data_IF_748146776697
#
_entry.id   IF_748146776697
#
_cell.length_a   1.000
_cell.length_b   1.000
_cell.length_c   1.000
_cell.angle_alpha   90.00
_cell.angle_beta   90.00
_cell.angle_gamma   90.00
#
_symmetry.space_group_name_H-M   'P 1'
#
loop_
_entity.id
_entity.type
_entity.pdbx_description
1 polymer ?
#
# COMPACT_ATOMS: atom_id res chain seq x y z
N UNK A 1 12.71 -2.90 -12.49
CA UNK A 1 11.86 -4.32 -13.14
C UNK A 1 11.27 -4.14 -14.29
N UNK A 2 11.99 -5.28 -15.13
CA UNK A 2 10.86 -5.10 -16.25
C UNK A 2 10.20 -6.27 -16.88
N UNK A 3 10.80 -7.18 -16.22
CA UNK A 3 10.41 -9.10 -16.10
C UNK A 3 8.67 -8.86 -15.74
N UNK A 4 9.04 -10.09 -16.35
CA UNK A 4 7.39 -11.14 -15.70
C UNK A 4 7.66 -11.36 -14.17
N UNK A 5 6.23 -11.96 -13.87
CA UNK A 5 6.47 -13.00 -12.68
C UNK A 5 7.54 -13.84 -12.82
N UNK A 6 7.77 -14.38 -13.43
CA UNK A 6 9.10 -15.85 -13.62
C UNK A 6 10.18 -14.96 -13.84
N UNK A 7 10.70 -13.64 -14.30
CA UNK A 7 12.11 -13.37 -13.50
C UNK A 7 12.02 -12.42 -12.44
N UNK A 8 11.04 -12.25 -12.30
CA UNK A 8 10.87 -11.93 -10.28
C UNK A 8 11.69 -13.59 -9.89
N UNK A 9 10.29 -14.43 -9.51
CA UNK A 9 10.71 -15.93 -9.13
C UNK A 9 12.51 -16.24 -9.31
N UNK A 10 13.28 -15.97 -10.64
CA UNK A 10 13.95 -16.30 -10.88
C UNK A 10 15.20 -15.24 -10.12
N UNK A 11 15.39 -13.87 -9.84
CA UNK A 11 15.47 -12.96 -9.40
C UNK A 11 15.78 -13.42 -7.83
N UNK A 12 14.71 -13.95 -6.92
CA UNK A 12 14.74 -14.38 -5.36
C UNK A 12 15.29 -15.91 -5.38
N UNK A 13 16.09 -16.67 -6.70
CA UNK A 13 17.12 -17.32 -6.32
C UNK A 13 18.50 -16.86 -7.07
N UNK A 14 19.63 -16.79 -6.51
CA UNK A 14 20.61 -16.01 -7.43
C UNK A 14 20.94 -17.40 -8.59
N UNK A 15 21.27 -16.90 -10.00
CA UNK A 15 22.17 -18.33 -10.65
C UNK A 15 20.83 -19.08 -10.76
N UNK A 16 19.51 -19.52 -10.15
CA UNK A 16 18.44 -20.73 -10.59
C UNK A 16 17.68 -20.03 -12.13
N UNK A 17 17.32 -20.79 -12.22
CA UNK A 17 15.99 -20.90 -13.60
C UNK A 17 15.05 -21.55 -13.10
N UNK A 18 13.81 -21.06 -13.36
CA UNK A 18 12.37 -20.91 -13.38
C UNK A 18 12.13 -21.85 -14.79
N UNK A 19 12.27 -23.00 -14.50
CA UNK A 19 11.39 -24.55 -15.51
C UNK A 19 10.14 -24.87 -15.66
N UNK A 20 9.37 -25.49 -16.09
CA UNK A 20 7.88 -26.23 -16.33
C UNK A 20 8.51 -27.34 -15.50
N UNK A 21 8.00 -27.92 -14.88
CA UNK A 21 8.30 -28.97 -13.55
C UNK A 21 7.79 -30.70 -14.69
N UNK A 22 7.79 -30.29 -15.55
CA UNK A 22 7.75 -31.43 -16.59
C UNK A 22 8.71 -31.76 -17.37
N UNK A 23 9.91 -30.84 -17.23
CA UNK A 23 10.97 -30.86 -18.17
C UNK A 23 12.00 -31.91 -17.60
N UNK A 24 11.31 -32.97 -18.39
CA UNK A 24 12.56 -34.46 -17.86
C UNK A 24 14.10 -33.73 -18.28
N UNK A 25 14.92 -34.12 -17.35
CA UNK A 25 16.58 -34.54 -17.50
C UNK A 25 17.18 -33.44 -16.68
N UNK A 26 16.73 -32.62 -16.01
CA UNK A 26 17.28 -31.34 -15.56
C UNK A 26 17.96 -31.98 -13.62
N UNK A 27 19.33 -32.60 -13.89
CA UNK A 27 19.39 -33.26 -12.50
C UNK A 27 19.94 -32.17 -11.29
N UNK A 28 20.19 -30.54 -11.72
CA UNK A 28 20.10 -29.30 -11.02
C UNK A 28 19.06 -29.74 -9.89
N UNK A 29 19.95 -29.31 -8.70
CA UNK A 29 18.79 -29.19 -7.17
C UNK A 29 17.44 -28.19 -7.47
N UNK A 30 16.44 -28.84 -7.21
CA UNK A 30 15.08 -27.64 -6.76
C UNK A 30 14.86 -27.18 -5.71
N UNK A 31 15.10 -26.17 -5.58
CA UNK A 31 14.93 -25.12 -4.32
C UNK A 31 12.95 -24.59 -3.82
N UNK A 32 12.44 -25.09 -4.93
CA UNK A 32 11.08 -24.36 -4.79
C UNK A 32 10.58 -25.01 -5.95
N UNK A 33 8.86 -25.61 -5.87
CA UNK A 33 7.82 -25.77 -6.63
C UNK A 33 6.77 -25.09 -6.39
N UNK A 34 6.46 -24.69 -7.50
CA UNK A 34 5.00 -23.92 -7.40
C UNK A 34 3.98 -24.18 -8.71
N UNK A 35 2.56 -23.47 -8.02
CA UNK A 35 1.72 -23.86 -9.07
C UNK A 35 1.54 -22.23 -9.46
N UNK A 36 1.32 -22.04 -11.32
CA UNK A 36 1.57 -20.76 -11.65
C UNK A 36 -0.32 -20.38 -11.63
N UNK A 37 -0.94 -19.47 -10.99
CA UNK A 37 -2.00 -18.89 -10.64
C UNK A 37 -2.23 -17.97 -11.69
N UNK A 38 -3.30 -18.05 -13.05
CA UNK A 38 -3.38 -16.97 -14.02
C UNK A 38 -4.51 -16.03 -13.27
N UNK A 39 -4.43 -14.60 -14.61
CA UNK A 39 -5.11 -13.62 -14.08
C UNK A 39 -5.39 -13.11 -15.55
N UNK A 40 -6.79 -13.10 -16.38
CA UNK A 40 -6.85 -12.86 -17.84
C UNK A 40 -5.83 -13.54 -18.92
N UNK A 41 -5.51 -14.63 -18.58
CA UNK A 41 -4.67 -15.25 -19.38
C UNK A 41 -2.90 -15.18 -18.88
N UNK A 42 -2.38 -14.15 -18.32
CA UNK A 42 -1.33 -13.53 -17.58
C UNK A 42 -0.97 -14.31 -16.23
N UNK A 43 0.26 -14.82 -16.14
CA UNK A 43 0.79 -14.88 -14.67
C UNK A 43 0.81 -14.15 -13.75
N UNK A 44 -0.18 -14.47 -12.62
CA UNK A 44 -0.74 -13.41 -11.57
C UNK A 44 0.40 -13.70 -10.53
N UNK A 45 0.10 -14.82 -9.46
CA UNK A 45 0.88 -15.74 -8.76
C UNK A 45 1.95 -16.92 -8.79
N UNK A 46 2.83 -16.83 -7.99
CA UNK A 46 3.13 -18.55 -7.39
C UNK A 46 2.92 -18.63 -6.21
N UNK A 47 1.69 -19.70 -6.33
CA UNK A 47 1.99 -20.55 -5.05
C UNK A 47 2.38 -21.88 -4.58
N UNK A 48 3.11 -22.00 -3.40
CA UNK A 48 3.96 -23.40 -3.26
C UNK A 48 2.83 -24.43 -3.50
N UNK A 49 3.81 -25.77 -4.24
CA UNK A 49 2.80 -26.56 -4.94
C UNK A 49 2.88 -27.68 -3.80
N UNK A 50 3.55 -27.75 -2.60
CA UNK A 50 3.11 -27.82 -1.09
C UNK A 50 3.52 -27.37 0.09
N UNK A 51 3.38 -27.33 1.14
CA UNK A 51 2.01 -28.25 1.30
C UNK A 51 0.68 -27.32 0.28
N UNK A 52 -0.27 -28.18 0.34
CA UNK A 52 -1.55 -27.76 -0.13
C UNK A 52 -2.59 -26.48 0.30
N UNK A 53 -2.57 -26.50 1.01
CA UNK A 53 -3.01 -25.29 2.60
C UNK A 53 -2.46 -24.19 2.52
N UNK A 54 -0.64 -24.11 1.98
CA UNK A 54 -0.32 -22.72 1.64
C UNK A 54 -0.89 -22.20 0.52
N UNK A 55 -0.96 -23.39 -0.58
CA UNK A 55 -1.30 -22.49 -1.85
C UNK A 55 -2.98 -21.87 -1.59
N UNK A 56 -3.49 -22.92 -0.33
CA UNK A 56 -4.79 -22.30 -0.80
C UNK A 56 -5.04 -21.29 0.07
N UNK A 57 -4.30 -20.79 1.36
CA UNK A 57 -4.36 -19.77 2.13
C UNK A 57 -3.43 -18.57 1.35
N UNK A 58 -3.06 -18.84 0.15
CA UNK A 58 -2.81 -17.83 -0.76
C UNK A 58 -3.84 -17.57 -1.50
N UNK A 59 -4.77 -17.90 -1.93
CA UNK A 59 -5.78 -18.13 -2.61
C UNK A 59 -7.14 -17.15 -1.69
N UNK A 60 -7.12 -17.57 -0.51
CA UNK A 60 -8.21 -16.50 0.17
C UNK A 60 -7.69 -15.20 0.68
N UNK A 61 -6.51 -14.65 -0.26
CA UNK A 61 -6.56 -12.73 0.45
C UNK A 61 -7.58 -12.02 0.25
N UNK A 62 -8.32 -11.35 1.24
CA UNK A 62 -9.41 -10.55 1.32
C UNK A 62 -8.94 -8.99 1.50
N UNK A 63 -9.98 -8.02 1.37
CA UNK A 63 -9.68 -6.82 1.49
C UNK A 63 -11.04 -6.23 1.51
N UNK A 64 -11.47 -4.82 2.27
CA UNK A 64 -12.63 -4.34 2.03
C UNK A 64 -13.29 -3.97 0.57
N UNK A 65 -12.60 -4.01 -0.30
CA UNK A 65 -12.54 -3.71 -1.79
C UNK A 65 -13.05 -5.08 -2.54
N UNK A 66 -12.82 -5.99 -1.47
CA UNK A 66 -13.41 -7.43 -2.15
C UNK A 66 -14.96 -8.06 -1.92
N UNK A 67 -15.51 -8.08 -3.14
CA UNK A 67 -17.23 -8.55 -3.46
C UNK A 67 -17.54 -9.39 -2.40
N UNK A 68 -18.96 -9.21 -1.85
CA UNK A 68 -19.31 -11.16 -1.40
C UNK A 68 -19.14 -12.45 -2.13
N UNK A 69 -19.64 -12.22 -3.67
CA UNK A 69 -19.01 -12.79 -4.53
C UNK A 69 -17.60 -13.42 -4.59
N UNK A 70 -16.79 -12.36 -5.22
CA UNK A 70 -15.25 -12.71 -4.98
C UNK A 70 -14.79 -13.39 -3.83
N UNK A 71 -15.33 -13.18 -2.61
CA UNK A 71 -14.46 -13.69 -1.38
C UNK A 71 -15.35 -14.89 -0.97
N UNK A 72 -16.74 -15.39 -1.60
CA UNK A 72 -17.21 -16.63 -1.73
C UNK A 72 -16.14 -17.48 -2.73
N UNK A 73 -16.15 -16.94 -4.09
CA UNK A 73 -15.59 -17.60 -4.83
C UNK A 73 -13.92 -17.62 -3.92
N UNK A 74 -13.00 -17.00 -3.78
CA UNK A 74 -11.95 -17.15 -3.20
C UNK A 74 -11.61 -18.22 -2.28
N UNK A 75 -12.83 -18.12 -1.55
CA UNK A 75 -13.48 -19.09 -0.47
C UNK A 75 -13.47 -20.57 -0.82
N UNK A 76 -14.43 -21.12 -1.55
CA UNK A 76 -15.04 -22.17 -2.67
C UNK A 76 -13.16 -22.58 -3.32
N UNK A 77 -12.59 -21.90 -3.96
CA UNK A 77 -11.31 -22.18 -4.64
C UNK A 77 -10.47 -22.58 -3.47
N UNK A 78 -10.07 -21.82 -2.59
CA UNK A 78 -9.00 -22.19 -1.45
C UNK A 78 -9.58 -23.91 -0.63
N UNK A 79 -10.92 -23.83 -0.82
CA UNK A 79 -11.34 -25.27 0.09
C UNK A 79 -10.70 -26.26 -1.22
N UNK A 80 -11.38 -25.75 -2.55
CA UNK A 80 -11.04 -27.14 -3.42
C UNK A 80 -9.41 -27.43 -3.66
N UNK A 81 -8.85 -26.52 -3.90
CA UNK A 81 -7.54 -26.47 -3.88
C UNK A 81 -6.66 -27.23 -2.61
N UNK A 82 -7.35 -26.93 -1.37
CA UNK A 82 -6.78 -27.69 -0.02
C UNK A 82 -7.05 -29.12 -0.05
N UNK A 83 -8.18 -29.51 -0.74
CA UNK A 83 -8.59 -31.40 -0.56
C UNK A 83 -7.88 -31.66 -1.94
N UNK A 84 -8.17 -30.99 -3.37
CA UNK A 84 -7.36 -31.66 -4.90
C UNK A 84 -6.53 -30.75 -4.95
N UNK A 85 -5.43 -30.87 -4.76
CA UNK A 85 -3.82 -30.30 -4.61
C UNK A 85 -3.74 -30.28 -6.68
N UNK A 86 -3.94 -31.44 -7.40
CA UNK A 86 -3.62 -32.33 -8.24
C UNK A 86 -4.81 -31.02 -9.79
N UNK A 87 -5.23 -30.28 -8.85
CA UNK A 87 -6.07 -28.97 -9.69
C UNK A 87 -5.10 -27.83 -10.20
N UNK A 88 -3.64 -27.96 -9.61
CA UNK A 88 -3.22 -26.92 -9.96
C UNK A 88 -1.83 -27.43 -10.97
N UNK A 89 -2.56 -27.15 -12.16
CA UNK A 89 -1.95 -27.93 -13.44
C UNK A 89 -0.64 -27.32 -13.65
N UNK A 90 -0.79 -26.32 -13.96
CA UNK A 90 0.96 -25.76 -14.15
C UNK A 90 1.81 -25.33 -13.16
N UNK A 91 2.09 -26.35 -13.41
CA UNK A 91 3.83 -25.85 -11.72
C UNK A 91 4.83 -25.52 -13.14
N UNK A 92 6.19 -24.86 -12.36
CA UNK A 92 6.92 -24.28 -12.14
C UNK A 92 8.30 -24.57 -11.49
N UNK A 93 9.22 -25.07 -11.39
CA UNK A 93 10.57 -25.59 -10.45
C UNK A 93 11.34 -24.13 -10.94
N UNK A 94 12.08 -24.02 -9.45
CA UNK A 94 12.91 -22.82 -9.16
C UNK A 94 14.29 -23.92 -8.97
N UNK A 95 15.45 -24.38 -10.25
CA UNK A 95 16.28 -25.42 -10.23
C UNK A 95 17.80 -24.52 -10.53
N UNK A 96 18.95 -25.36 -9.73
CA UNK A 96 19.85 -24.71 -9.36
C UNK A 96 20.16 -23.19 -8.94
N UNK A 97 21.48 -23.33 -8.73
CA UNK A 97 21.91 -21.78 -8.04
C UNK A 97 22.33 -22.23 -6.48
N UNK A 98 22.75 -21.08 -5.74
CA UNK A 98 22.83 -21.29 -4.36
C UNK A 98 21.43 -20.69 -3.71
N UNK A 99 21.83 -21.08 -1.74
CA UNK A 99 20.63 -20.97 -1.69
C UNK A 99 19.92 -18.90 -1.42
N UNK A 100 18.33 -18.81 -1.78
CA UNK A 100 18.16 -17.90 -1.96
C UNK A 100 17.17 -16.73 -1.15
N UNK A 101 16.42 -15.89 -1.37
CA UNK A 101 16.08 -14.81 -0.09
C UNK A 101 15.01 -15.71 1.12
N UNK A 102 14.48 -17.02 -0.11
CA UNK A 102 13.50 -17.68 1.15
C UNK A 102 14.52 -19.02 1.70
N UNK A 103 15.29 -19.22 2.11
CA UNK A 103 16.06 -19.46 3.11
C UNK A 103 16.73 -18.47 3.68
N UNK A 104 17.05 -17.37 3.61
CA UNK A 104 16.92 -16.63 4.33
C UNK A 104 15.91 -15.14 5.59
N UNK A 105 15.25 -15.70 4.57
CA UNK A 105 13.84 -15.70 5.59
C UNK A 105 13.93 -16.87 6.33
N UNK A 106 13.70 -17.91 6.19
CA UNK A 106 13.88 -18.85 7.28
C UNK A 106 14.76 -18.89 8.56
N UNK A 107 15.45 -17.84 8.39
CA UNK A 107 16.62 -18.40 9.03
C UNK A 107 16.26 -16.22 10.03
N UNK A 108 15.83 -16.22 9.41
CA UNK A 108 15.12 -14.61 9.71
C UNK A 108 14.09 -14.76 10.83
N UNK A 109 13.06 -16.05 10.73
CA UNK A 109 11.74 -16.74 11.44
C UNK A 109 12.43 -17.79 12.13
N UNK A 110 13.53 -18.24 12.16
CA UNK A 110 14.09 -19.55 12.84
C UNK A 110 13.31 -20.80 12.46
N UNK A 111 12.52 -20.83 11.10
CA UNK A 111 12.00 -22.09 10.99
C UNK A 111 12.38 -22.27 9.13
N UNK A 112 11.83 -23.91 8.90
CA UNK A 112 11.57 -23.76 7.15
C UNK A 112 10.41 -22.97 6.89
N UNK A 113 10.75 -22.32 5.63
CA UNK A 113 9.63 -22.31 5.10
C UNK A 113 9.59 -22.18 3.67
N UNK A 114 8.17 -22.04 2.82
CA UNK A 114 7.62 -21.63 2.18
C UNK A 114 7.09 -19.98 1.69
N UNK A 115 6.97 -20.03 0.58
CA UNK A 115 6.25 -18.85 0.21
C UNK A 115 5.61 -18.62 -1.08
N UNK A 116 4.25 -17.74 -1.00
CA UNK A 116 3.69 -17.49 -2.35
C UNK A 116 4.31 -16.19 -2.48
N UNK A 117 4.63 -15.75 -4.38
CA UNK A 117 5.30 -14.75 -5.16
C UNK A 117 4.05 -13.90 -5.46
N UNK A 118 3.84 -12.80 -5.01
CA UNK A 118 3.08 -12.21 -5.82
C UNK A 118 3.68 -10.72 -6.60
N UNK A 119 3.46 -10.11 -7.63
CA UNK A 119 4.07 -9.03 -7.87
C UNK A 119 2.91 -8.29 -8.03
N UNK A 120 2.44 -6.66 -7.37
CA UNK A 120 1.51 -5.59 -7.74
C UNK A 120 1.70 -5.57 -9.78
N UNK A 121 0.72 -4.59 -9.63
CA UNK A 121 0.13 -3.65 -11.03
C UNK A 121 1.53 -3.33 -11.45
N UNK A 122 1.80 -3.04 -12.82
CA UNK A 122 2.84 -2.42 -13.45
C UNK A 122 3.00 -1.09 -12.65
N UNK A 123 3.61 -0.49 -11.51
CA UNK A 123 3.49 0.70 -11.55
C UNK A 123 5.12 1.22 -10.62
N UNK A 124 5.61 2.66 -10.38
CA UNK A 124 6.95 3.12 -10.03
C UNK A 124 7.12 1.84 -8.66
N UNK A 125 6.20 1.99 -7.54
CA UNK A 125 6.13 0.70 -6.55
C UNK A 125 6.09 -0.21 -6.63
N UNK A 126 6.39 -0.67 -7.53
CA UNK A 126 6.01 -2.15 -8.55
C UNK A 126 6.82 -3.30 -7.24
N UNK A 127 6.82 -3.64 -5.93
CA UNK A 127 7.30 -4.35 -5.43
C UNK A 127 7.27 -5.92 -5.29
N UNK A 128 7.98 -6.83 -5.25
CA UNK A 128 7.50 -8.31 -4.63
C UNK A 128 6.97 -8.48 -3.30
N UNK A 129 5.82 -8.66 -3.41
CA UNK A 129 5.33 -9.65 -1.93
C UNK A 129 5.01 -10.91 -1.74
N UNK A 130 5.92 -11.48 -0.80
CA UNK A 130 5.61 -12.95 -0.36
C UNK A 130 5.08 -13.09 0.53
N UNK A 131 3.83 -14.43 0.37
CA UNK A 131 3.55 -14.21 1.77
C UNK A 131 4.18 -16.15 2.23
N UNK A 132 4.63 -15.68 3.42
CA UNK A 132 5.45 -16.83 4.39
C UNK A 132 5.03 -17.48 4.76
N UNK A 133 5.34 -18.94 4.37
CA UNK A 133 4.32 -20.18 5.78
C UNK A 133 5.10 -21.24 6.18
N UNK A 134 4.80 -21.16 7.24
CA UNK A 134 5.51 -22.72 8.13
C UNK A 134 5.25 -24.14 6.87
N UNK A 135 5.82 -25.05 7.88
CA UNK A 135 6.20 -26.64 7.43
C UNK A 135 4.89 -26.89 7.22
N UNK A 136 3.80 -26.68 8.18
CA UNK A 136 2.16 -26.90 7.39
C UNK A 136 1.67 -26.22 6.92
N UNK A 137 1.98 -25.24 6.13
CA UNK A 137 0.73 -24.14 5.54
C UNK A 137 0.38 -23.06 6.18
N UNK A 138 0.54 -22.63 6.98
CA UNK A 138 -0.03 -21.81 7.74
C UNK A 138 1.18 -20.83 7.97
N UNK A 139 0.16 -19.41 7.46
CA UNK A 139 0.86 -18.12 6.72
C UNK A 139 1.70 -17.40 8.55
N UNK A 140 2.79 -17.22 8.17
CA UNK A 140 3.37 -16.89 9.81
C UNK A 140 3.64 -15.26 9.25
N UNK A 141 4.21 -14.69 8.02
CA UNK A 141 4.36 -13.62 7.77
C UNK A 141 4.22 -13.26 6.43
N UNK A 142 4.22 -11.79 6.12
CA UNK A 142 4.40 -11.20 4.81
C UNK A 142 6.07 -10.27 4.80
N UNK A 143 6.72 -10.39 3.50
CA UNK A 143 7.65 -10.45 3.06
C UNK A 143 7.75 -9.16 2.24
N UNK A 144 8.01 -8.12 2.55
CA UNK A 144 7.92 -6.86 1.27
C UNK A 144 9.53 -7.00 0.91
N UNK A 145 10.05 -6.51 -0.49
CA UNK A 145 11.36 -6.73 -0.85
C UNK A 145 11.41 -5.46 -1.59
N UNK A 146 12.21 -4.46 -1.83
CA UNK A 146 12.57 -3.35 -2.23
C UNK A 146 14.05 -3.82 -3.46
N UNK A 147 13.18 -3.26 -4.35
CA UNK A 147 14.03 -4.08 -5.65
C UNK A 147 14.57 -2.62 -6.60
N UNK A 148 14.98 -1.76 -6.14
CA UNK A 148 15.22 -0.20 -6.76
C UNK A 148 15.79 0.37 -5.17
N UNK A 149 16.58 1.66 -5.44
CA UNK A 149 16.90 2.59 -4.76
C UNK A 149 15.12 3.42 -3.69
N UNK A 150 14.22 3.54 -4.89
CA UNK A 150 13.14 3.77 -4.65
C UNK A 150 12.38 2.87 -3.75
N UNK A 151 11.97 1.80 -4.30
CA UNK A 151 11.68 0.46 -3.38
C UNK A 151 11.81 0.54 -1.89
N UNK A 152 13.23 0.28 -2.12
CA UNK A 152 13.97 -0.15 -0.76
C UNK A 152 13.47 1.37 0.43
N UNK A 153 13.18 2.46 -0.73
CA UNK A 153 13.06 3.60 0.76
C UNK A 153 11.31 3.63 0.94
N UNK A 154 10.87 3.01 0.08
CA UNK A 154 8.84 2.47 0.96
C UNK A 154 9.40 1.34 0.91
N UNK A 155 9.82 0.81 1.41
CA UNK A 155 10.03 -0.41 1.97
C UNK A 155 10.60 0.13 3.95
N UNK A 156 11.71 0.74 3.57
CA UNK A 156 11.83 1.42 4.81
C UNK A 156 11.11 1.91 5.55
N UNK A 157 10.37 2.93 5.02
CA UNK A 157 9.11 3.94 5.00
C UNK A 157 8.45 3.09 6.21
N UNK A 158 7.74 2.18 5.24
CA UNK A 158 6.95 1.64 6.16
C UNK A 158 7.37 0.57 7.10
N UNK A 159 8.53 0.33 7.54
CA UNK A 159 9.17 -0.14 8.61
C UNK A 159 8.91 0.78 10.03
N UNK A 160 9.76 1.59 9.06
CA UNK A 160 9.53 2.84 10.40
C UNK A 160 8.49 3.56 10.51
N UNK A 161 7.17 3.72 9.93
CA UNK A 161 6.04 3.94 10.59
C UNK A 161 5.48 2.77 11.10
N UNK A 162 5.49 1.61 11.01
CA UNK A 162 5.21 0.17 12.13
C UNK A 162 6.08 0.24 13.17
N UNK A 163 7.09 0.75 13.32
CA UNK A 163 7.48 0.80 14.17
C UNK A 163 6.94 1.92 15.53
N UNK A 164 6.75 3.31 14.69
CA UNK A 164 6.07 4.42 15.18
C UNK A 164 4.60 4.45 15.71
N UNK A 165 4.08 3.17 14.91
CA UNK A 165 2.55 2.56 15.02
C UNK A 165 2.79 1.59 16.36
N UNK A 166 3.69 1.08 16.31
CA UNK A 166 3.74 0.46 17.64
C UNK A 166 3.78 0.67 19.01
N UNK A 167 4.05 1.80 19.09
CA UNK A 167 3.79 2.22 20.42
C UNK A 167 3.20 2.72 20.91
N UNK A 168 1.91 2.52 20.33
CA UNK A 168 0.07 3.13 20.71
C UNK A 168 -0.69 1.82 20.76
N UNK A 169 -1.70 2.30 21.75
CA UNK A 169 -2.20 1.51 21.80
C UNK A 169 -3.97 1.82 20.84
N UNK A 170 -4.33 1.31 20.06
CA UNK A 170 -5.78 1.54 19.08
C UNK A 170 -6.43 0.94 19.59
N UNK A 171 -7.43 1.87 19.64
CA UNK A 171 -9.16 0.56 20.08
C UNK A 171 -9.80 0.70 18.63
N UNK A 172 -9.50 1.47 17.40
CA UNK A 172 -10.59 1.02 16.42
C UNK A 172 -9.62 0.47 14.91
N UNK A 173 -8.10 0.99 14.72
CA UNK A 173 -7.33 0.45 14.44
C UNK A 173 -6.09 -0.57 14.60
N UNK A 174 -6.21 -1.40 13.72
CA UNK A 174 -5.06 -2.75 14.11
C UNK A 174 -4.00 -2.62 12.46
N UNK A 175 -2.70 -2.68 13.01
CA UNK A 175 -1.70 -2.95 11.60
C UNK A 175 -1.13 -3.87 11.82
N UNK A 176 0.15 -4.48 11.15
CA UNK A 176 0.92 -5.53 11.66
C UNK A 176 2.23 -4.99 11.99
N UNK A 177 2.04 -5.97 13.00
CA UNK A 177 3.64 -5.81 13.53
C UNK A 177 4.94 -6.10 12.63
N UNK A 178 6.46 -5.46 13.19
CA UNK A 178 7.50 -5.57 12.36
C UNK A 178 7.72 -6.74 13.32
N UNK A 179 8.28 -8.01 12.12
CA UNK A 179 8.78 -9.06 13.02
C UNK A 179 10.66 -9.30 12.66
N UNK A 180 10.81 -8.64 11.54
CA UNK A 180 12.19 -8.28 11.06
C UNK A 180 11.94 -7.55 10.45
N UNK A 181 13.27 -6.52 10.18
CA UNK A 181 13.79 -5.95 8.71
C UNK A 181 15.50 -6.34 8.82
N UNK A 182 16.02 -6.56 7.17
CA UNK A 182 17.03 -6.66 6.90
C UNK A 182 17.19 -6.68 5.92
N UNK A 183 18.83 -6.56 5.32
CA UNK A 183 19.54 -6.50 3.89
C UNK A 183 19.48 -8.17 3.18
N UNK A 184 19.30 -8.14 2.01
CA UNK A 184 19.16 -9.52 1.49
C UNK A 184 19.76 -8.96 0.01
N UNK A 185 21.35 -9.37 -0.23
CA UNK A 185 22.02 -8.66 -1.29
C UNK A 185 21.90 -7.19 -1.16
N UNK A 186 21.45 -6.84 -2.30
CA UNK A 186 21.51 -5.18 -2.02
C UNK A 186 19.91 -4.80 -1.62
N UNK A 187 19.12 -5.29 -1.74
CA UNK A 187 17.90 -5.46 -1.76
C UNK A 187 17.26 -5.12 0.27
N UNK A 188 16.17 -4.30 0.54
CA UNK A 188 16.00 -4.26 1.85
C UNK A 188 14.67 -5.39 2.36
N UNK A 189 14.83 -5.88 2.88
CA UNK A 189 13.05 -6.94 3.41
C UNK A 189 12.63 -6.33 4.75
N UNK A 190 11.48 -6.55 4.66
CA UNK A 190 10.45 -6.28 5.44
C UNK A 190 9.88 -6.87 5.70
N UNK A 191 9.44 -8.40 6.89
CA UNK A 191 8.55 -9.12 7.41
C UNK A 191 7.96 -8.53 8.77
N UNK A 192 6.93 -8.59 8.14
CA UNK A 192 5.73 -8.18 8.93
C UNK A 192 4.48 -9.26 9.22
N UNK A 193 4.23 -8.81 10.37
CA UNK A 193 3.11 -9.92 10.83
C UNK A 193 2.02 -10.21 9.67
N UNK A 194 1.26 -11.46 9.65
CA UNK A 194 -0.38 -11.55 8.52
C UNK A 194 -1.36 -11.07 9.58
N UNK A 195 -2.02 -10.06 9.58
CA UNK A 195 -3.63 -9.39 9.29
C UNK A 195 -4.62 -11.10 9.14
N UNK A 196 -5.31 -10.51 10.19
CA UNK A 196 -6.73 -11.63 10.03
C UNK A 196 -7.69 -11.24 9.29
N UNK A 197 -8.24 -10.71 8.25
CA UNK A 197 -9.31 -10.69 8.34
C UNK A 197 -10.62 -11.26 8.38
N UNK A 198 -11.21 -10.31 8.99
CA UNK A 198 -12.85 -11.65 8.98
C UNK A 198 -13.65 -11.65 7.83
N UNK A 199 -13.70 -12.60 7.65
CA UNK A 199 -14.77 -13.01 5.97
C UNK A 199 -15.95 -12.65 6.41
N UNK A 200 -16.20 -11.97 5.27
CA UNK A 200 -17.71 -11.65 4.77
C UNK A 200 -17.97 -10.40 5.96
N UNK A 201 -17.10 -10.34 6.64
CA UNK A 201 -17.52 -8.79 7.67
C UNK A 201 -17.18 -7.84 6.57
N UNK A 202 -17.87 -6.76 6.23
CA UNK A 202 -17.44 -5.35 5.78
C UNK A 202 -17.39 -5.60 4.04
N UNK A 203 -18.10 -6.47 3.46
CA UNK A 203 -18.57 -6.80 2.13
C UNK A 203 -19.68 -5.99 1.72
N UNK A 204 -18.83 -4.93 1.07
CA UNK A 204 -20.38 -3.84 0.72
C UNK A 204 -19.68 -2.91 1.39
N UNK A 205 -18.93 -2.20 2.59
CA UNK A 205 -18.62 -1.22 3.19
C UNK A 205 -17.53 -0.30 2.51
N UNK A 206 -17.33 -0.23 1.44
CA UNK A 206 -16.26 -0.38 0.35
C UNK A 206 -16.84 1.83 0.41
N UNK A 207 -17.47 2.16 0.42
CA UNK A 207 -18.10 3.39 0.06
C UNK A 207 -18.57 3.89 1.65
N UNK A 208 -17.70 3.22 2.93
CA UNK A 208 -17.82 4.20 3.98
C UNK A 208 -16.76 4.53 4.42
N UNK A 209 -16.06 5.90 4.58
CA UNK A 209 -14.57 5.49 5.49
C UNK A 209 -15.43 5.37 6.83
N UNK A 210 -13.56 4.32 7.48
CA UNK A 210 -13.93 4.20 8.99
C UNK A 210 -13.04 5.41 9.94
N UNK A 211 -14.18 6.50 9.78
CA UNK A 211 -14.13 7.78 10.19
C UNK A 211 -13.22 7.61 11.25
N UNK A 212 -13.67 6.80 12.90
CA UNK A 212 -13.08 6.62 14.09
C UNK A 212 -11.75 6.03 13.86
N UNK A 213 -11.67 5.10 13.01
CA UNK A 213 -10.20 4.15 12.92
C UNK A 213 -9.30 5.57 12.35
N UNK A 214 -9.61 6.47 11.48
CA UNK A 214 -9.07 7.42 10.70
C UNK A 214 -8.61 8.44 11.94
N UNK A 215 -9.55 9.36 12.70
CA UNK A 215 -10.11 10.54 13.41
C UNK A 215 -8.66 9.28 14.78
N UNK A 216 -8.56 8.46 15.19
CA UNK A 216 -7.38 7.74 16.11
C UNK A 216 -5.97 7.91 15.32
N UNK A 217 -6.22 7.48 14.54
CA UNK A 217 -4.60 7.70 13.44
C UNK A 217 -4.32 9.08 13.59
N UNK A 218 -5.25 10.26 13.41
CA UNK A 218 -4.80 11.54 13.05
C UNK A 218 -4.92 12.14 14.42
N UNK A 219 -4.83 11.65 15.48
CA UNK A 219 -4.75 12.07 16.76
C UNK A 219 -3.29 11.41 17.58
N UNK A 220 -2.55 10.58 16.51
CA UNK A 220 -1.53 9.60 17.23
C UNK A 220 -0.87 10.69 18.03
N UNK A 221 -0.50 10.40 19.23
CA UNK A 221 0.76 10.34 20.29
C UNK A 221 -0.43 11.86 21.04
N UNK A 222 -1.18 12.13 20.51
CA UNK A 222 -2.15 13.31 20.94
C UNK A 222 -2.63 12.82 22.74
N UNK A 223 -2.32 11.81 23.68
CA UNK A 223 -2.93 11.46 24.36
C UNK A 223 -1.69 10.95 25.18
N UNK A 224 -1.16 12.25 26.62
CA UNK A 224 -0.19 11.82 27.42
C UNK A 224 0.47 13.07 27.75
N UNK A 225 1.23 13.53 28.96
CA UNK A 225 1.75 14.59 29.54
C UNK A 225 3.55 14.56 28.24
N UNK A 226 3.39 15.48 27.98
CA UNK A 226 4.17 15.51 26.21
C UNK A 226 4.16 15.34 25.48
N UNK A 227 3.19 14.94 25.02
CA UNK A 227 2.66 14.27 23.56
C UNK A 227 2.76 15.81 22.52
N UNK A 228 3.41 15.44 21.72
CA UNK A 228 3.88 16.24 20.89
C UNK A 228 3.61 16.08 19.57
N UNK A 229 2.39 14.69 19.26
CA UNK A 229 1.79 14.76 17.79
C UNK A 229 0.72 15.24 17.49
N UNK A 230 0.48 16.35 17.68
CA UNK A 230 -0.65 17.37 17.52
C UNK A 230 -0.13 18.69 17.42
N UNK A 231 -0.07 19.53 15.95
CA UNK A 231 0.36 20.89 16.23
C UNK A 231 -0.50 21.87 15.78
N UNK A 232 -0.93 22.93 16.67
CA UNK A 232 -2.22 23.71 15.97
C UNK A 232 -1.53 25.33 15.93
N UNK A 233 -1.86 25.54 14.71
CA UNK A 233 -1.59 27.33 14.31
C UNK A 233 -1.83 27.39 12.80
N UNK A 234 -1.34 28.66 12.77
CA UNK A 234 -1.30 28.99 11.41
C UNK A 234 -0.77 28.54 9.72
N UNK A 235 -1.70 28.40 8.81
CA UNK A 235 -0.91 27.11 7.88
C UNK A 235 -0.21 28.02 7.26
N UNK A 236 0.09 29.14 7.05
CA UNK A 236 1.58 29.86 6.77
C UNK A 236 2.91 29.32 7.81
N UNK A 237 2.81 29.48 8.75
CA UNK A 237 3.88 28.70 9.78
C UNK A 237 3.67 27.13 9.94
N UNK A 238 2.80 26.41 9.71
CA UNK A 238 2.64 25.06 9.60
C UNK A 238 3.73 24.22 8.65
N UNK A 239 4.75 23.21 9.97
CA UNK A 239 5.97 22.87 8.99
C UNK A 239 5.48 21.91 7.56
N UNK A 240 4.56 21.14 7.90
CA UNK A 240 3.94 20.95 6.97
C UNK A 240 3.70 22.03 5.43
N UNK A 241 3.11 23.05 5.41
CA UNK A 241 3.06 23.75 4.53
C UNK A 241 4.47 24.07 3.72
N UNK A 242 5.40 24.66 4.94
CA UNK A 242 6.43 24.69 3.84
C UNK A 242 7.45 23.74 3.66
N UNK A 243 7.23 22.25 3.80
CA UNK A 243 7.19 21.57 3.23
C UNK A 243 6.90 20.98 2.12
N UNK A 244 5.57 21.31 1.86
CA UNK A 244 4.98 21.64 0.26
C UNK A 244 5.71 22.34 -0.48
N UNK A 245 6.06 23.63 0.02
CA UNK A 245 6.89 24.74 -0.90
C UNK A 245 8.21 24.13 -1.36
N UNK A 246 8.69 23.31 -0.37
CA UNK A 246 9.93 22.71 -0.88
C UNK A 246 10.20 21.87 -1.75
N UNK A 247 9.34 21.26 -1.55
CA UNK A 247 8.80 19.94 -3.00
C UNK A 247 8.62 20.46 -4.18
N UNK A 248 7.72 21.44 -3.78
CA UNK A 248 7.14 21.93 -5.23
C UNK A 248 8.64 22.95 -6.25
N UNK A 249 9.37 23.45 -5.43
CA UNK A 249 10.52 23.86 -5.44
C UNK A 249 11.32 22.95 -6.24
N UNK A 250 11.13 21.63 -5.92
CA UNK A 250 12.17 20.42 -6.32
C UNK A 250 11.50 19.64 -7.29
N UNK A 251 10.45 19.76 -7.90
CA UNK A 251 9.47 19.40 -9.22
C UNK A 251 10.51 19.73 -10.52
N UNK A 252 10.79 18.37 -11.27
CA UNK A 252 11.46 18.18 -12.74
C UNK A 252 11.27 19.17 -13.50
N UNK A 253 9.84 19.48 -13.92
CA UNK A 253 9.06 19.95 -14.96
C UNK A 253 8.95 21.28 -14.31
N UNK A 254 9.63 22.59 -14.90
CA UNK A 254 9.46 24.03 -14.72
C UNK A 254 7.59 24.27 -15.31
N UNK A 255 7.53 24.19 -15.81
CA UNK A 255 5.82 24.51 -16.17
C UNK A 255 4.56 24.34 -14.73
N UNK A 256 5.14 22.75 -14.03
CA UNK A 256 3.93 21.96 -13.35
C UNK A 256 4.90 22.90 -12.03
N UNK A 257 6.01 23.00 -11.80
CA UNK A 257 6.80 24.03 -10.54
C UNK A 257 6.01 25.01 -10.42
N UNK A 258 6.21 25.93 -11.99
CA UNK A 258 5.75 27.28 -11.82
C UNK A 258 3.87 27.51 -11.81
N UNK A 259 3.08 26.73 -12.21
CA UNK A 259 1.68 26.63 -11.82
C UNK A 259 1.66 26.25 -10.70
N UNK A 260 2.04 25.48 -9.65
CA UNK A 260 2.01 25.44 -8.74
C UNK A 260 2.38 26.25 -7.64
N UNK A 261 3.67 26.91 -7.66
CA UNK A 261 3.96 28.05 -6.97
C UNK A 261 2.40 29.16 -7.31
N UNK A 262 2.26 29.26 -7.80
CA UNK A 262 1.05 30.51 -8.13
C UNK A 262 0.08 30.19 -7.54
N UNK A 263 -0.89 28.33 -7.71
CA UNK A 263 -1.75 28.15 -6.96
C UNK A 263 -1.42 28.29 -4.79
N UNK A 264 -0.19 27.47 -4.72
CA UNK A 264 0.26 27.60 -3.07
C UNK A 264 0.91 28.98 -2.54
N UNK A 265 0.47 30.09 -3.43
CA UNK A 265 0.80 31.65 -3.33
C UNK A 265 -0.95 32.10 -3.12
N UNK A 266 -1.71 31.74 -3.67
CA UNK A 266 -2.86 32.46 -3.62
C UNK A 266 -3.51 31.42 -2.47
N UNK A 267 -3.49 29.97 -2.15
CA UNK A 267 -4.00 29.34 -1.10
C UNK A 267 -2.99 29.74 0.23
N UNK A 268 -2.23 30.48 0.44
CA UNK A 268 -1.46 31.24 1.61
C UNK A 268 -2.19 32.71 1.55
N UNK A 269 -2.25 33.30 0.52
CA UNK A 269 -2.57 34.75 0.37
C UNK A 269 -4.44 34.87 1.07
N UNK A 270 -5.15 33.35 0.89
CA UNK A 270 -6.30 33.62 1.30
C UNK A 270 -6.81 32.89 2.69
N UNK A 271 -5.60 31.70 2.92
CA UNK A 271 -5.83 30.79 4.01
C UNK A 271 -4.69 31.00 5.24
N UNK A 272 -3.41 31.78 4.43
CA UNK A 272 -2.35 31.64 5.74
C UNK A 272 -2.22 31.70 6.79
N UNK A 273 -3.65 32.62 7.22
CA UNK A 273 -3.44 32.63 8.62
C UNK A 273 -4.35 31.74 9.79
N UNK A 274 -5.21 31.21 8.71
CA UNK A 274 -5.94 30.22 9.46
C UNK A 274 -5.59 29.10 10.02
N UNK A 275 -5.80 29.00 11.24
CA UNK A 275 -5.26 27.55 12.22
C UNK A 275 -5.87 26.19 11.29
N UNK A 276 -4.42 25.69 11.02
CA UNK A 276 -4.55 24.02 10.88
C UNK A 276 -4.05 23.01 11.79
N UNK A 277 -4.80 22.12 12.45
CA UNK A 277 -4.52 21.02 13.24
C UNK A 277 -3.97 19.98 12.49
N UNK A 278 -2.26 19.66 12.75
CA UNK A 278 -1.70 18.99 12.17
C UNK A 278 -1.55 17.58 13.37
N UNK A 279 -1.79 16.56 12.57
CA UNK A 279 -1.82 15.23 13.11
C UNK A 279 -1.24 14.43 12.09
N UNK A 280 -1.00 13.05 12.43
CA UNK A 280 -0.99 11.92 11.42
C UNK A 280 -1.82 11.29 10.10
N UNK A 281 -1.31 11.02 9.61
CA UNK A 281 -2.33 9.79 8.32
C UNK A 281 -1.67 8.78 7.60
N UNK A 282 -2.32 7.75 7.12
CA UNK A 282 -1.90 6.74 6.68
C UNK A 282 -1.16 7.11 5.15
N UNK A 283 -2.21 8.04 4.37
CA UNK A 283 -1.68 8.63 2.85
C UNK A 283 -1.86 7.93 2.10
N UNK A 284 -2.39 6.32 2.15
CA UNK A 284 -3.11 5.59 0.83
C UNK A 284 -3.73 4.98 1.92
N UNK A 285 -4.80 5.07 2.35
CA UNK A 285 -6.17 4.77 3.00
C UNK A 285 -7.26 4.47 1.77
N UNK A 286 -7.22 3.18 1.65
CA UNK A 286 -8.02 2.45 0.40
C UNK A 286 -8.73 1.84 0.50
N UNK A 287 -9.87 1.02 0.25
CA UNK A 287 -10.46 -0.13 0.42
C UNK A 287 -9.77 -1.41 0.24
N UNK A 288 -9.13 -1.56 -0.71
CA UNK A 288 -8.10 -2.47 -0.66
C UNK A 288 -7.10 -2.69 0.25
N UNK A 289 -6.04 -1.44 0.59
CA UNK A 289 -5.48 -1.26 1.86
C UNK A 289 -6.26 -1.66 3.24
N UNK A 290 -7.07 -2.17 3.52
CA UNK A 290 -7.79 -2.52 4.58
C UNK A 290 -8.48 -3.61 4.81
N UNK A 291 -9.22 -4.30 5.98
CA UNK A 291 -10.51 -5.43 6.42
C UNK A 291 -10.57 -4.93 7.54
N UNK A 292 -12.60 -5.23 7.67
CA UNK A 292 -12.87 -5.71 8.59
C UNK A 292 -12.30 -6.66 9.70
N UNK A 293 -11.48 -6.12 11.02
CA UNK A 293 -11.18 -7.55 11.83
C UNK A 293 -11.93 -7.76 13.09
N UNK A 294 -11.49 -8.48 13.80
CA UNK A 294 -12.37 -8.62 15.41
C UNK A 294 -12.33 -7.67 15.85
N UNK A 295 -13.81 -7.84 17.19
CA UNK A 295 -13.81 -6.49 17.73
C UNK A 295 -14.03 -4.99 17.37
N UNK A 296 -14.94 -4.96 15.89
CA UNK A 296 -14.86 -3.73 15.25
C UNK A 296 -13.51 -3.07 14.78
N UNK A 297 -12.60 -3.60 14.92
CA UNK A 297 -11.05 -3.08 14.61
C UNK A 297 -10.99 -3.02 13.10
N UNK A 298 -10.67 -2.03 12.14
CA UNK A 298 -10.40 -2.16 11.35
C UNK A 298 -8.86 -2.45 11.03
N UNK A 299 -8.47 -2.91 9.81
CA UNK A 299 -7.00 -4.39 10.15
C UNK A 299 -6.75 -3.01 8.57
N UNK A 300 -5.40 -2.40 8.58
CA UNK A 300 -5.08 -1.54 7.79
C UNK A 300 -3.42 -1.97 7.35
N UNK A 301 -2.77 -1.77 5.99
CA UNK A 301 -1.76 -2.33 5.54
C UNK A 301 -1.33 -1.88 4.38
N UNK A 302 -0.01 -1.48 4.33
CA UNK A 302 0.61 -0.49 3.41
C UNK A 302 0.89 0.89 3.83
N UNK A 303 1.78 0.95 4.72
CA UNK A 303 2.00 2.07 5.61
C UNK A 303 2.90 2.60 4.96
N UNK A 304 3.56 2.55 3.55
CA UNK A 304 4.63 3.10 2.91
C UNK A 304 4.54 4.67 2.33
N UNK A 305 3.20 5.36 2.97
CA UNK A 305 2.77 6.41 2.75
C UNK A 305 2.59 7.24 4.13
N UNK A 306 2.93 6.61 5.37
CA UNK A 306 2.34 7.60 6.76
C UNK A 306 3.23 8.00 6.91
N UNK A 307 2.90 9.27 6.95
CA UNK A 307 3.32 10.77 7.93
C UNK A 307 2.46 11.49 8.69
N UNK A 308 3.27 12.30 9.53
CA UNK A 308 2.85 12.66 10.64
C UNK A 308 3.03 14.25 10.76
N UNK A 309 2.92 15.07 11.45
CA UNK A 309 2.58 16.36 11.12
C UNK A 309 2.07 17.04 9.97
N UNK A 310 0.30 16.37 9.34
CA UNK A 310 0.22 15.86 8.17
C UNK A 310 -1.31 16.98 8.48
N UNK A 311 -2.50 18.03 7.92
CA UNK A 311 -3.46 18.18 8.12
C UNK A 311 -4.16 17.32 8.45
N UNK A 312 -5.35 17.79 9.59
CA UNK A 312 -6.11 16.51 9.46
C UNK A 312 -7.38 16.41 8.65
N UNK A 313 -8.24 15.82 8.49
CA UNK A 313 -9.27 15.26 7.99
C UNK A 313 -8.81 15.02 6.39
N UNK A 314 -7.90 14.92 5.64
CA UNK A 314 -6.96 14.72 4.39
C UNK A 314 -7.62 13.24 4.02
N UNK A 315 -7.13 12.29 4.92
CA UNK A 315 -7.63 10.94 4.64
C UNK A 315 -9.03 10.40 4.23
N UNK A 316 -10.63 10.81 4.84
CA UNK A 316 -11.49 10.33 4.18
C UNK A 316 -11.84 10.95 2.90
N UNK A 317 -11.55 11.98 2.54
CA UNK A 317 -10.98 12.92 1.19
C UNK A 317 -10.63 10.99 -0.15
N UNK A 318 -9.26 10.90 0.91
CA UNK A 318 -8.11 10.42 -0.08
C UNK A 318 -8.74 8.64 -0.11
N UNK A 319 -9.87 8.20 0.90
CA UNK A 319 -10.96 7.11 0.68
C UNK A 319 -11.71 7.57 -0.08
N UNK A 320 -12.59 8.38 -0.12
CA UNK A 320 -13.43 8.63 -0.93
C UNK A 320 -13.28 9.23 -2.56
N UNK A 321 -12.27 8.96 -3.17
CA UNK A 321 -11.69 9.32 -4.24
C UNK A 321 -11.82 8.05 -4.73
N UNK A 322 -10.34 7.11 -3.91
CA UNK A 322 -9.86 5.75 -4.22
C UNK A 322 -10.85 5.07 -4.32
N UNK A 323 -11.97 5.11 -3.74
CA UNK A 323 -13.54 3.99 -3.72
C UNK A 323 -14.15 4.00 -5.10
N UNK A 324 -14.60 5.89 -5.55
CA UNK A 324 -15.65 6.25 -6.48
C UNK A 324 -14.35 6.26 -7.58
N UNK A 325 -13.28 5.93 -7.80
CA UNK A 325 -12.75 5.78 -8.96
C UNK A 325 -11.29 5.32 -9.09
N UNK A 326 -11.08 3.67 -8.82
CA UNK A 326 -10.13 3.34 -8.88
C UNK A 326 -8.83 3.51 -9.65
N UNK A 327 -9.43 3.42 -10.79
CA UNK A 327 -8.46 3.71 -11.89
C UNK A 327 -7.48 5.18 -12.28
N UNK A 328 -8.80 6.48 -10.92
CA UNK A 328 -8.26 7.73 -11.23
C UNK A 328 -9.60 8.38 -12.06
N UNK A 329 -9.48 9.63 -11.16
CA UNK A 329 -10.94 10.41 -11.73
C UNK A 329 -10.77 10.71 -13.20
N UNK A 330 -11.87 10.60 -13.72
CA UNK A 330 -12.05 10.70 -15.33
C UNK A 330 -11.91 12.33 -15.78
N UNK A 331 -11.96 13.05 -14.47
CA UNK A 331 -12.15 15.09 -15.05
C UNK A 331 -12.03 15.35 -13.63
N UNK A 332 -11.41 17.05 -13.66
CA UNK A 332 -11.54 17.90 -12.57
C UNK A 332 -13.00 17.91 -12.13
N UNK A 333 -14.55 17.89 -12.52
CA UNK A 333 -15.42 18.14 -12.12
C UNK A 333 -15.85 16.94 -11.49
N UNK A 334 -15.32 15.82 -12.03
CA UNK A 334 -15.84 14.39 -11.25
C UNK A 334 -15.12 14.10 -10.10
N UNK A 335 -13.56 14.64 -10.25
CA UNK A 335 -13.19 14.82 -8.77
C UNK A 335 -13.55 15.72 -7.84
N UNK A 336 -13.76 17.01 -7.71
CA UNK A 336 -13.89 17.84 -7.50
C UNK A 336 -15.88 17.59 -6.59
N UNK A 337 -16.49 17.02 -7.74
CA UNK A 337 -17.73 16.06 -6.83
C UNK A 337 -18.01 15.24 -5.53
N UNK A 338 -16.80 14.53 -6.03
CA UNK A 338 -16.57 13.54 -5.03
C UNK A 338 -16.07 14.11 -3.42
N UNK A 339 -15.11 14.69 -4.18
CA UNK A 339 -14.30 15.91 -2.40
C UNK A 339 -15.53 16.59 -2.08
N UNK A 340 -16.20 17.35 -2.68
CA UNK A 340 -17.29 17.83 -2.44
C UNK A 340 -18.42 17.09 -1.07
N UNK A 341 -18.65 15.48 -1.87
CA UNK A 341 -18.81 15.16 -0.29
C UNK A 341 -18.42 14.08 0.84
N UNK A 342 -17.30 14.26 0.29
CA UNK A 342 -16.22 13.67 1.53
C UNK A 342 -15.74 14.30 2.37
N UNK A 343 -15.67 15.61 1.81
CA UNK A 343 -15.47 16.85 2.86
C UNK A 343 -16.15 17.36 3.70
N UNK A 344 -17.89 16.69 3.99
CA UNK A 344 -18.65 17.18 5.15
C UNK A 344 -18.55 15.78 6.12
N UNK A 345 -17.03 15.04 5.82
CA UNK A 345 -17.31 14.24 6.96
C UNK A 345 -16.78 14.74 8.33
N UNK A 346 -17.06 14.33 9.19
CA UNK A 346 -16.85 15.02 10.76
C UNK A 346 -15.58 14.38 11.41
N UNK A 347 -14.47 15.28 11.06
CA UNK A 347 -13.88 14.56 11.87
C UNK A 347 -13.16 15.59 13.03
N UNK A 348 -12.67 15.72 13.89
CA UNK A 348 -12.12 16.43 15.25
C UNK A 348 -11.14 17.40 14.78
N UNK A 349 -10.67 18.44 15.17
CA UNK A 349 -9.82 18.95 14.24
C UNK A 349 -9.70 19.27 12.72
N UNK A 350 -10.65 18.80 12.32
CA UNK A 350 -10.71 19.22 10.40
C UNK A 350 -10.46 20.44 10.40
N UNK A 351 -9.98 21.01 9.27
CA UNK A 351 -9.83 22.44 8.76
C UNK A 351 -11.67 22.71 8.06
N UNK A 352 -12.06 23.38 7.62
CA UNK A 352 -13.65 23.73 6.79
C UNK A 352 -13.03 22.97 5.64
N UNK A 353 -14.57 22.42 5.04
CA UNK A 353 -14.45 21.74 4.09
C UNK A 353 -13.79 22.64 2.68
N UNK A 354 -13.99 23.40 2.94
CA UNK A 354 -13.36 24.58 1.70
C UNK A 354 -11.91 23.91 1.51
N UNK A 355 -10.90 24.44 2.83
CA UNK A 355 -9.83 24.58 2.80
C UNK A 355 -9.17 22.87 2.85
N UNK A 356 -9.94 22.27 3.91
CA UNK A 356 -9.71 20.73 3.64
C UNK A 356 -9.18 20.13 2.52
N UNK A 357 -10.07 20.36 1.37
CA UNK A 357 -9.83 19.84 -0.23
C UNK A 357 -8.58 20.38 -0.65
N UNK A 358 -8.91 21.94 -0.45
CA UNK A 358 -7.07 22.39 -1.57
C UNK A 358 -5.96 21.64 -0.67
N UNK A 359 -5.88 21.20 0.96
CA UNK A 359 -4.91 20.91 1.85
C UNK A 359 -4.87 19.29 0.92
N UNK A 360 -5.83 18.26 0.76
CA UNK A 360 -5.64 17.33 0.20
C UNK A 360 -5.31 17.52 -1.03
N UNK A 361 -5.77 18.24 -1.64
CA UNK A 361 -5.15 18.36 -3.13
C UNK A 361 -4.07 18.71 -3.67
N UNK A 362 -3.51 19.70 -2.99
CA UNK A 362 -1.91 20.05 -3.00
C UNK A 362 -1.21 18.48 -2.25
N UNK A 363 -1.42 18.30 -1.32
CA UNK A 363 -0.48 17.13 -0.48
C UNK A 363 -0.56 15.99 -1.74
N UNK A 364 -1.81 15.54 -2.73
CA UNK A 364 -1.90 14.34 -3.47
C UNK A 364 -1.00 14.63 -4.88
N UNK A 365 -1.11 16.18 -5.02
CA UNK A 365 -0.61 16.38 -6.37
C UNK A 365 0.80 16.55 -6.37
N UNK A 366 1.47 17.46 -5.10
CA UNK A 366 2.62 17.23 -5.22
C UNK A 366 3.66 15.80 -5.07
N UNK A 367 2.63 14.63 -4.31
CA UNK A 367 3.04 13.58 -4.65
C UNK A 367 3.13 12.71 -5.82
N UNK A 368 2.25 13.24 -7.25
CA UNK A 368 1.91 12.48 -8.26
C UNK A 368 3.18 13.30 -9.18
N UNK A 369 3.38 14.72 -8.75
CA UNK A 369 4.08 15.45 -9.95
C UNK A 369 5.84 14.79 -9.48
N UNK A 370 5.83 14.66 -8.63
CA UNK A 370 7.42 14.34 -8.39
C UNK A 370 7.77 12.92 -8.60
N UNK A 371 6.67 11.85 -8.62
CA UNK A 371 6.66 10.65 -9.31
C UNK A 371 6.69 10.61 -11.28
N UNK A 372 5.59 11.65 -11.36
CA UNK A 372 6.23 11.94 -12.92
C UNK A 372 7.40 12.07 -13.52
N UNK A 373 8.33 12.10 -12.83
CA UNK A 373 10.13 12.37 -13.12
C UNK A 373 10.44 11.26 -12.78
N UNK A 374 10.02 10.23 -12.60
CA UNK A 374 10.70 8.83 -11.99
C UNK A 374 10.29 7.53 -13.51
N UNK A 375 11.46 7.03 -13.65
CA UNK A 375 11.27 5.61 -14.29
C UNK A 375 10.36 5.11 -14.05
N UNK A 376 8.89 4.59 -14.94
CA UNK A 376 7.60 4.19 -14.31
C UNK A 376 6.35 5.21 -14.40
N UNK A 377 7.04 6.25 -14.13
CA UNK A 377 5.59 7.28 -13.50
C UNK A 377 4.74 7.76 -14.40
N UNK A 378 5.15 7.48 -15.33
CA UNK A 378 4.31 8.11 -16.92
C UNK A 378 2.38 7.83 -17.04
N UNK A 379 2.36 6.17 -16.03
CA UNK A 379 1.18 6.56 -16.18
C UNK A 379 -0.12 7.03 -15.00
N UNK A 380 1.19 8.18 -14.41
CA UNK A 380 0.73 9.50 -13.29
C UNK A 380 0.32 10.16 -13.61
N UNK A 381 0.65 10.85 -14.78
CA UNK A 381 0.59 11.54 -15.60
C UNK A 381 -0.96 12.47 -15.82
N UNK A 382 -1.60 11.75 -16.27
CA UNK A 382 -2.97 11.95 -16.51
C UNK A 382 -3.92 12.65 -15.08
N UNK A 383 -3.57 11.14 -14.21
CA UNK A 383 -3.89 12.08 -12.95
C UNK A 383 -3.28 13.08 -12.36
N UNK A 384 -2.21 13.34 -12.45
CA UNK A 384 -1.57 14.73 -12.10
C UNK A 384 -2.18 15.45 -12.66
N UNK A 385 -2.11 15.56 -13.86
CA UNK A 385 -2.69 16.83 -15.03
C UNK A 385 -4.49 16.62 -14.27
N UNK A 386 -5.31 16.40 -13.95
CA UNK A 386 -6.67 15.89 -13.62
C UNK A 386 -7.19 16.69 -12.21
N UNK A 387 -5.55 16.73 -11.48
CA UNK A 387 -5.47 17.00 -10.26
C UNK A 387 -5.40 18.56 -10.23
N UNK A 388 -4.32 18.70 -10.96
CA UNK A 388 -3.52 19.91 -11.16
C UNK A 388 -4.85 20.96 -11.69
N UNK A 389 -5.99 20.57 -12.45
CA UNK A 389 -6.91 21.05 -12.87
C UNK A 389 -8.10 21.34 -11.93
N UNK A 390 -7.93 20.32 -11.01
CA UNK A 390 -9.60 20.80 -9.85
C UNK A 390 -8.82 21.55 -8.92
N UNK A 391 -7.45 21.45 -8.61
CA UNK A 391 -6.53 22.47 -7.52
C UNK A 391 -6.73 24.05 -8.33
N UNK A 392 -6.57 24.18 -9.60
CA UNK A 392 -6.49 25.64 -9.89
C UNK A 392 -7.80 26.46 -10.10
N UNK A 393 -8.72 25.07 -10.37
CA UNK A 393 -10.38 25.78 -10.53
C UNK A 393 -10.90 25.83 -8.82
N UNK A 394 -10.67 25.05 -7.67
CA UNK A 394 -10.99 25.25 -6.22
C UNK A 394 -10.54 26.74 -5.53
N UNK A 395 -8.84 26.46 -5.91
CA UNK A 395 -8.05 27.45 -6.02
C UNK A 395 -8.40 29.12 -6.58
N UNK A 396 -9.55 28.82 -7.50
CA UNK A 396 -10.12 30.55 -8.73
C UNK A 396 -11.51 30.58 -7.58
N UNK A 397 -11.91 29.88 -6.98
CA UNK A 397 -13.31 30.05 -6.26
C UNK A 397 -13.34 30.68 -4.56
#
# INVERSE_FOLDING_TARGET
MRGGLMDVAAELWPGSQVVPAQTAADDRPVHARFAVLRRNGAPHMLVPAEPSRAAAESIRRISAASSLREQATRSAASALVRRAPVLLREQVEVRGGAGGLVDHLGELLGTQVSVSVSVGSARVNRKPVLQVFDAQGRSLAFAKIGWSAHTNADVAAEGQALRTLSGHDFRHLAHPAVLAQSSWLDHLVLVIEPLRPRPLAGAGHRWSPPLEAMEELAWLGAAGPGASGVEEGPLDRAPWWRRQWVQVGRLPDPVFRARMGRVLSRIEAAHGGRNVVCGAWHGDWTPWNMAAGRGGRVLVWDWERFETGVPVGLEPLHYALSAAHPGGPPSSAGLLRTLEWAAEADMRGASDPHLRKLLYLVAVLVRYLSLTGVPGGEHIAPRAAVTLLALEELAAA
#
